data_IF_707185017674
#
_entry.id   IF_707185017674
#
_cell.length_a   1.000
_cell.length_b   1.000
_cell.length_c   1.000
_cell.angle_alpha   90.00
_cell.angle_beta   90.00
_cell.angle_gamma   90.00
#
_symmetry.space_group_name_H-M   'P 1'
#
loop_
_entity.id
_entity.type
_entity.pdbx_description
1 polymer ?
#
# COMPACT_ATOMS: atom_id res chain seq x y z
N UNK A 1 -5.76 5.12 -16.48
CA UNK A 1 -4.51 5.08 -17.38
C UNK A 1 -4.33 3.83 -18.13
N UNK A 2 -3.99 4.09 -19.48
CA UNK A 2 -3.20 2.53 -20.47
C UNK A 2 -2.07 2.10 -20.03
N UNK A 3 -1.61 1.33 -20.29
CA UNK A 3 -0.34 0.53 -19.89
C UNK A 3 0.76 1.80 -19.80
N UNK A 4 0.55 2.34 -21.45
CA UNK A 4 1.81 2.70 -21.77
C UNK A 4 1.81 4.04 -20.26
N UNK A 5 0.84 4.82 -20.00
CA UNK A 5 0.55 5.73 -19.28
C UNK A 5 1.35 5.37 -17.47
N UNK A 6 0.82 3.94 -17.31
CA UNK A 6 1.67 3.28 -16.38
C UNK A 6 3.09 3.50 -16.27
N UNK A 7 3.70 2.63 -17.76
CA UNK A 7 5.23 2.04 -17.48
C UNK A 7 5.70 3.78 -17.12
N UNK A 8 5.45 4.84 -17.96
CA UNK A 8 5.58 6.51 -18.20
C UNK A 8 5.83 6.49 -16.38
N UNK A 9 4.78 6.61 -15.79
CA UNK A 9 4.89 6.56 -14.33
C UNK A 9 5.70 5.55 -13.23
N UNK A 10 5.64 4.62 -13.75
CA UNK A 10 6.72 3.17 -12.76
C UNK A 10 8.27 3.93 -13.55
N UNK A 11 8.59 4.39 -14.38
CA UNK A 11 9.93 4.57 -14.57
C UNK A 11 10.24 6.10 -13.96
N UNK A 12 9.41 6.78 -14.10
CA UNK A 12 9.17 8.22 -13.34
C UNK A 12 9.74 7.96 -11.25
N UNK A 13 9.06 6.91 -11.46
CA UNK A 13 8.98 6.87 -9.76
C UNK A 13 9.96 5.95 -9.39
N UNK A 14 10.67 4.91 -10.18
CA UNK A 14 12.22 4.47 -10.32
C UNK A 14 13.37 5.15 -10.24
N UNK A 15 13.26 5.88 -11.07
CA UNK A 15 14.06 7.34 -11.42
C UNK A 15 14.40 8.05 -10.26
N UNK A 16 13.26 8.30 -9.50
CA UNK A 16 13.58 9.88 -8.36
C UNK A 16 14.27 9.45 -7.06
N UNK A 17 14.83 10.32 -6.61
CA UNK A 17 16.65 9.86 -5.43
C UNK A 17 16.40 10.05 -4.07
N UNK A 18 15.15 11.39 -3.99
CA UNK A 18 14.67 11.60 -2.46
C UNK A 18 14.93 12.80 -2.61
N UNK A 19 16.33 13.21 -3.57
CA UNK A 19 17.27 14.59 -2.86
C UNK A 19 16.24 15.53 -3.19
N UNK A 20 15.40 16.36 -3.98
CA UNK A 20 14.31 17.31 -4.13
C UNK A 20 12.65 16.78 -4.23
N UNK A 21 12.23 16.28 -2.35
CA UNK A 21 10.90 15.64 -2.41
C UNK A 21 9.54 16.57 -3.51
N UNK A 22 9.70 17.74 -2.84
CA UNK A 22 8.82 18.88 -3.92
C UNK A 22 8.51 18.48 -5.17
N UNK A 23 9.68 18.74 -5.87
CA UNK A 23 10.32 18.47 -7.17
C UNK A 23 9.56 17.05 -7.53
N UNK A 24 9.92 16.06 -7.08
CA UNK A 24 10.17 14.70 -7.36
C UNK A 24 8.63 14.18 -7.75
N UNK A 25 7.81 14.96 -6.67
CA UNK A 25 6.13 14.70 -5.99
C UNK A 25 5.38 15.57 -7.74
N UNK A 26 5.83 16.20 -7.86
CA UNK A 26 5.34 17.07 -8.75
C UNK A 26 5.76 16.17 -10.19
N UNK A 27 6.87 15.82 -10.13
CA UNK A 27 7.04 15.08 -11.54
C UNK A 27 6.33 14.27 -12.02
N UNK A 28 6.61 13.32 -10.65
CA UNK A 28 5.70 12.26 -10.42
C UNK A 28 4.37 12.41 -10.42
N UNK A 29 3.81 12.94 -9.67
CA UNK A 29 2.01 13.71 -10.27
C UNK A 29 1.40 13.99 -11.53
N UNK A 30 2.84 15.22 -12.53
CA UNK A 30 2.21 15.14 -13.64
C UNK A 30 2.23 13.84 -15.34
N UNK A 31 2.65 12.31 -13.96
CA UNK A 31 2.44 11.35 -15.15
C UNK A 31 1.24 10.65 -14.98
N UNK A 32 0.39 11.01 -14.07
CA UNK A 32 -0.58 10.09 -13.65
C UNK A 32 -1.98 10.83 -14.22
N UNK A 33 -2.45 9.95 -15.08
CA UNK A 33 -3.80 10.67 -15.60
C UNK A 33 -5.04 9.96 -15.04
N UNK A 34 -5.96 10.71 -13.66
CA UNK A 34 -6.54 9.97 -13.21
C UNK A 34 -8.02 10.24 -14.43
N UNK A 35 -8.57 8.89 -13.50
CA UNK A 35 -10.08 8.46 -14.12
C UNK A 35 -11.21 9.14 -13.36
N UNK A 36 -12.02 9.01 -14.21
CA UNK A 36 -13.44 10.00 -13.74
C UNK A 36 -13.55 9.24 -12.41
N UNK A 37 -13.82 8.17 -12.28
CA UNK A 37 -14.44 7.11 -10.74
C UNK A 37 -13.47 6.16 -10.56
N UNK A 38 -13.73 5.42 -9.62
CA UNK A 38 -12.84 4.44 -8.73
C UNK A 38 -14.11 3.65 -8.47
N UNK A 39 -13.34 2.32 -7.97
CA UNK A 39 -14.60 1.55 -7.48
C UNK A 39 -13.83 0.35 -6.69
N UNK A 40 -14.74 0.08 -5.31
CA UNK A 40 -14.37 -0.84 -4.37
C UNK A 40 -14.98 -1.96 -4.41
N UNK A 41 -14.59 -3.24 -4.34
CA UNK A 41 -15.90 -4.43 -4.51
C UNK A 41 -15.54 -4.66 -2.87
N UNK A 42 -16.69 -5.16 -2.60
CA UNK A 42 -16.99 -5.25 -1.06
C UNK A 42 -17.71 -6.77 -1.16
N UNK A 43 -17.72 -7.31 0.10
CA UNK A 43 -18.71 -9.02 0.24
C UNK A 43 -19.95 -8.12 1.29
N UNK A 44 -21.01 -8.48 0.82
CA UNK A 44 -22.16 -7.87 1.76
C UNK A 44 -22.15 -8.68 3.22
N UNK A 45 -20.49 -8.69 4.26
CA UNK A 45 -21.06 -8.54 5.28
C UNK A 45 -21.13 -6.82 6.44
N UNK A 46 -20.91 -7.87 7.96
CA UNK A 46 -21.56 -6.78 8.70
C UNK A 46 -20.61 -5.64 8.89
N UNK A 47 -18.86 -6.29 8.35
CA UNK A 47 -17.80 -5.04 8.22
C UNK A 47 -17.85 -4.21 7.69
N UNK A 48 -18.29 -4.90 6.14
CA UNK A 48 -18.27 -3.90 4.46
C UNK A 48 -19.36 -3.34 4.68
N UNK A 49 -20.69 -3.92 5.36
CA UNK A 49 -21.93 -2.65 5.35
C UNK A 49 -21.82 -1.47 6.48
N UNK A 50 -21.01 -1.76 7.61
CA UNK A 50 -21.25 -0.39 8.57
C UNK A 50 -19.80 -0.07 7.94
N UNK A 51 -19.03 0.13 7.67
CA UNK A 51 -17.83 0.72 6.79
C UNK A 51 -18.33 1.36 5.63
N UNK A 52 -19.77 1.02 4.72
CA UNK A 52 -20.87 1.65 3.84
C UNK A 52 -21.37 2.81 3.97
N UNK A 53 -22.32 2.62 5.31
CA UNK A 53 -22.91 2.89 6.28
C UNK A 53 -22.22 4.79 6.99
N UNK A 54 -21.25 4.42 7.54
CA UNK A 54 -20.13 5.37 8.14
C UNK A 54 -19.23 5.77 7.45
N UNK A 55 -19.19 5.73 5.59
CA UNK A 55 -18.24 5.93 5.02
C UNK A 55 -16.81 6.14 5.21
N UNK A 56 -16.66 4.83 5.92
CA UNK A 56 -15.12 4.95 6.77
C UNK A 56 -14.67 3.92 5.08
N UNK A 57 -13.20 4.31 4.68
CA UNK A 57 -12.28 3.42 4.16
C UNK A 57 -10.97 3.23 4.58
N UNK A 58 -10.68 1.69 5.49
CA UNK A 58 -10.16 1.39 6.12
C UNK A 58 -8.71 0.88 5.27
N UNK A 59 -7.60 0.96 5.63
CA UNK A 59 -6.60 0.23 5.01
C UNK A 59 -6.20 -1.36 5.48
N UNK A 60 -6.02 -1.71 4.29
CA UNK A 60 -5.84 -3.34 4.36
C UNK A 60 -4.03 -3.43 4.48
N UNK A 61 -3.96 -3.78 5.49
CA UNK A 61 -2.14 -4.50 5.02
C UNK A 61 -1.92 -5.76 4.33
N UNK A 62 -1.18 -6.21 3.63
CA UNK A 62 -0.70 -7.28 3.02
C UNK A 62 -0.68 -8.29 3.53
N UNK A 63 -0.40 -8.41 4.49
CA UNK A 63 -0.34 -9.90 5.74
C UNK A 63 -2.05 -10.35 5.00
N UNK A 64 -2.84 -9.81 4.63
CA UNK A 64 -4.23 -10.22 4.84
C UNK A 64 -4.63 -10.39 3.54
N UNK A 65 -3.89 -10.00 2.49
CA UNK A 65 -4.40 -10.00 0.82
C UNK A 65 -4.37 -11.41 0.76
N UNK A 66 -5.04 -11.66 -0.34
CA UNK A 66 -5.33 -13.03 -1.48
C UNK A 66 -4.39 -13.54 -1.62
N UNK A 67 -3.74 -12.54 -2.44
CA UNK A 67 -2.22 -13.25 -3.57
C UNK A 67 -1.16 -13.23 -2.34
N UNK A 68 -0.43 -14.11 -1.88
CA UNK A 68 0.91 -13.66 -1.28
C UNK A 68 1.77 -13.36 -2.11
N UNK A 69 1.89 -12.99 -3.19
CA UNK A 69 2.68 -12.51 -4.37
C UNK A 69 2.18 -11.15 -5.28
N UNK A 70 1.43 -10.38 -4.31
CA UNK A 70 0.52 -9.60 -4.88
C UNK A 70 1.70 -8.06 -4.62
N UNK A 71 2.87 -7.68 -3.86
CA UNK A 71 4.10 -6.80 -4.06
C UNK A 71 4.98 -8.23 -4.36
N UNK A 72 5.30 -7.65 -6.16
CA UNK A 72 6.15 -8.33 -7.00
C UNK A 72 7.20 -7.57 -7.03
N UNK A 73 8.05 -7.63 -5.98
CA UNK A 73 9.56 -7.63 -5.72
C UNK A 73 10.32 -8.61 -5.49
N UNK A 74 11.51 -8.46 -5.99
CA UNK A 74 12.60 -9.70 -5.68
C UNK A 74 13.65 -8.86 -4.51
N UNK A 75 14.21 -9.76 -3.43
CA UNK A 75 14.52 -9.72 -2.70
C UNK A 75 15.94 -10.40 -2.48
N UNK A 76 17.02 -9.89 -2.48
CA UNK A 76 18.34 -10.82 -2.53
C UNK A 76 18.28 -11.08 -1.03
N UNK A 77 18.13 -11.94 -0.66
CA UNK A 77 18.35 -12.58 1.54
C UNK A 77 19.94 -12.90 1.29
N UNK A 78 20.66 -13.68 1.05
CA UNK A 78 21.90 -14.03 1.31
C UNK A 78 22.68 -12.14 1.51
N UNK A 79 21.98 -11.18 0.69
CA UNK A 79 22.86 -10.41 0.42
C UNK A 79 22.17 -9.32 1.84
N UNK A 80 21.05 -8.95 2.57
CA UNK A 80 20.04 -8.83 3.79
C UNK A 80 20.96 -9.45 4.94
N UNK A 81 20.78 -11.00 5.08
CA UNK A 81 21.82 -11.85 5.88
C UNK A 81 22.73 -11.49 6.20
N UNK A 82 23.76 -11.85 5.42
CA UNK A 82 25.04 -11.11 5.42
C UNK A 82 25.43 -10.15 5.98
N UNK A 83 24.81 -9.29 5.40
CA UNK A 83 24.97 -7.99 5.80
C UNK A 83 24.59 -7.55 7.02
N UNK A 84 23.41 -7.96 7.89
CA UNK A 84 23.22 -8.05 9.01
C UNK A 84 24.06 -8.98 9.85
N UNK A 85 24.52 -10.55 9.30
CA UNK A 85 25.12 -10.93 10.13
C UNK A 85 27.01 -10.52 10.46
N UNK A 86 27.43 -9.77 9.31
CA UNK A 86 28.35 -9.39 9.35
C UNK A 86 28.94 -7.91 10.45
N UNK A 87 27.55 -7.46 10.56
CA UNK A 87 27.42 -6.37 11.40
C UNK A 87 27.36 -6.80 12.69
N UNK A 88 26.49 -7.83 12.87
CA UNK A 88 26.65 -8.30 14.22
C UNK A 88 27.76 -9.17 14.66
N UNK A 89 28.56 -10.05 13.70
CA UNK A 89 29.49 -10.71 14.54
C UNK A 89 30.65 -10.60 15.01
N UNK A 90 30.57 -8.71 14.88
CA UNK A 90 32.23 -8.04 14.58
C UNK A 90 32.02 -7.01 14.85
N UNK A 91 31.63 -6.55 16.19
CA UNK A 91 31.49 -5.38 16.89
C UNK A 91 32.97 -3.72 16.50
N UNK A 92 33.79 -4.68 16.41
CA UNK A 92 35.15 -4.12 16.33
C UNK A 92 35.04 -3.49 15.22
N UNK A 93 34.49 -4.05 14.17
CA UNK A 93 34.61 -4.21 12.40
C UNK A 93 33.89 -3.26 11.65
N UNK A 94 34.11 -1.37 12.28
CA UNK A 94 33.34 -0.47 11.67
C UNK A 94 33.08 -0.28 10.66
N UNK A 95 34.00 -0.79 9.51
CA UNK A 95 34.50 -0.99 8.52
C UNK A 95 33.23 -1.58 7.05
N UNK A 96 32.84 -2.73 8.00
CA UNK A 96 31.55 -3.54 7.56
C UNK A 96 30.21 -3.11 7.81
N UNK A 97 30.41 -2.74 9.21
CA UNK A 97 29.25 -1.44 9.47
C UNK A 97 28.81 -0.78 8.31
N UNK A 98 29.74 0.52 8.15
CA UNK A 98 30.25 1.57 7.26
C UNK A 98 29.63 0.91 6.13
N UNK A 99 29.80 -0.14 5.39
CA UNK A 99 29.88 -0.89 4.01
C UNK A 99 28.01 -1.09 3.80
N UNK A 100 27.76 -1.61 4.79
CA UNK A 100 26.14 -2.00 5.09
C UNK A 100 25.09 -1.08 5.34
N UNK A 101 25.82 0.10 6.22
CA UNK A 101 24.80 1.10 6.40
C UNK A 101 24.87 2.50 5.47
N UNK A 102 26.52 2.21 4.52
CA UNK A 102 27.16 3.54 3.81
C UNK A 102 27.62 4.44 3.90
N UNK A 103 28.14 4.48 4.99
CA UNK A 103 28.64 5.76 6.08
C UNK A 103 30.04 5.74 6.33
N UNK A 104 31.06 6.68 6.46
CA UNK A 104 32.25 6.82 6.68
C UNK A 104 32.35 6.24 8.26
N UNK A 105 33.01 5.48 7.65
CA UNK A 105 33.94 4.38 9.57
C UNK A 105 34.17 5.38 10.95
N UNK A 106 34.85 6.61 10.39
CA UNK A 106 34.69 7.75 11.59
C UNK A 106 33.79 8.16 12.43
N UNK A 107 32.29 7.96 12.10
CA UNK A 107 31.25 8.03 12.36
C UNK A 107 30.78 6.81 13.11
N UNK A 108 31.40 5.35 13.32
CA UNK A 108 31.03 4.06 14.06
C UNK A 108 31.63 3.92 15.02
N UNK A 109 32.84 4.09 15.50
CA UNK A 109 34.03 4.02 16.81
C UNK A 109 33.53 4.70 17.80
N UNK A 110 32.95 5.35 18.05
CA UNK A 110 32.06 5.95 19.47
C UNK A 110 30.75 5.41 20.24
N UNK A 111 30.37 4.33 18.93
CA UNK A 111 28.92 4.14 19.35
C UNK A 111 28.89 2.54 19.71
N UNK A 112 29.45 1.68 19.67
CA UNK A 112 29.29 0.00 19.98
C UNK A 112 30.13 -0.11 21.41
N UNK A 113 30.42 0.54 22.14
CA UNK A 113 31.16 0.24 23.38
C UNK A 113 30.16 -0.40 24.67
N UNK A 114 28.82 -0.60 24.49
CA UNK A 114 27.73 -0.86 25.77
C UNK A 114 27.08 -1.91 25.27
N UNK A 115 27.16 -3.15 24.32
CA UNK A 115 26.32 -4.08 24.31
C UNK A 115 26.44 -5.41 24.17
N UNK A 116 25.92 -6.72 24.83
CA UNK A 116 25.84 -7.83 25.04
C UNK A 116 25.70 -8.86 23.40
N UNK A 117 26.57 -9.92 23.06
CA UNK A 117 26.26 -10.57 21.63
C UNK A 117 24.79 -11.31 21.59
N UNK A 118 24.57 -11.60 22.78
CA UNK A 118 23.52 -12.81 23.17
C UNK A 118 22.03 -12.07 22.02
N UNK A 119 21.74 -10.62 22.23
CA UNK A 119 20.32 -10.39 21.71
C UNK A 119 20.81 -10.18 20.38
N UNK A 120 21.92 -9.79 19.47
CA UNK A 120 22.14 -9.82 18.06
C UNK A 120 22.05 -11.40 17.81
N UNK A 121 21.95 -12.82 18.29
CA UNK A 121 22.55 -13.73 17.76
C UNK A 121 21.11 -14.42 17.49
N UNK A 122 19.85 -13.55 18.40
CA UNK A 122 18.39 -14.29 18.55
C UNK A 122 17.88 -13.40 17.10
N UNK A 123 18.11 -12.03 17.23
CA UNK A 123 17.57 -11.59 15.32
C UNK A 123 18.45 -11.77 14.45
N UNK A 124 19.67 -12.66 14.55
CA UNK A 124 20.04 -13.30 12.88
C UNK A 124 19.42 -14.64 12.68
N UNK A 125 19.12 -15.25 13.57
CA UNK A 125 18.46 -16.71 13.58
C UNK A 125 16.99 -16.78 12.77
N UNK A 126 16.42 -15.52 12.46
CA UNK A 126 14.84 -15.58 12.07
C UNK A 126 15.13 -14.16 11.45
N UNK A 127 16.05 -13.53 11.11
CA UNK A 127 15.57 -12.13 10.33
C UNK A 127 15.15 -11.67 8.96
N UNK A 128 14.91 -13.05 8.26
CA UNK A 128 14.54 -12.90 7.07
C UNK A 128 12.80 -13.06 6.99
N UNK A 129 12.41 -14.28 8.10
CA UNK A 129 10.88 -14.31 7.92
C UNK A 129 10.50 -13.16 8.55
N UNK A 130 11.20 -12.68 10.14
CA UNK A 130 11.11 -11.56 10.79
C UNK A 130 10.55 -9.87 9.36
N UNK A 131 11.61 -9.59 8.39
CA UNK A 131 11.85 -8.86 7.53
C UNK A 131 10.54 -9.01 6.95
N UNK A 132 10.32 -10.28 6.48
CA UNK A 132 8.97 -10.57 5.48
C UNK A 132 7.98 -10.10 5.65
N UNK A 133 7.52 -10.55 7.03
CA UNK A 133 6.64 -10.12 7.59
C UNK A 133 6.30 -8.50 8.09
N UNK A 134 7.48 -8.14 8.21
CA UNK A 134 7.13 -6.66 8.81
C UNK A 134 7.28 -5.83 7.22
N UNK A 135 7.72 -6.30 6.18
CA UNK A 135 7.55 -5.47 4.73
C UNK A 135 6.04 -5.53 4.55
N UNK A 136 5.10 -6.96 5.18
CA UNK A 136 3.56 -7.44 4.60
C UNK A 136 3.34 -5.91 5.26
N UNK A 137 3.41 -5.61 6.45
CA UNK A 137 2.83 -5.20 7.87
C UNK A 137 2.93 -3.36 7.37
N UNK A 138 3.64 -2.98 6.98
CA UNK A 138 3.94 -1.72 6.97
C UNK A 138 3.20 -1.37 5.30
N UNK A 139 3.19 -2.32 4.12
CA UNK A 139 2.19 -2.44 3.22
C UNK A 139 0.97 -2.07 3.63
N UNK A 140 0.47 -0.88 3.80
CA UNK A 140 -1.06 -0.80 4.19
C UNK A 140 -1.26 0.00 3.23
N UNK A 141 -2.67 -0.78 2.03
CA UNK A 141 -2.97 0.49 0.95
C UNK A 141 -4.80 0.19 1.13
N UNK A 142 -5.53 1.15 0.60
CA UNK A 142 -6.76 0.87 -0.04
C UNK A 142 -7.01 1.10 -1.89
N UNK A 143 -7.12 -0.55 -1.85
CA UNK A 143 -7.30 -0.67 -3.35
C UNK A 143 -8.49 -0.68 -3.99
N UNK A 144 -8.58 0.30 -4.94
CA UNK A 144 -9.64 0.51 -6.09
C UNK A 144 -9.16 -0.15 -7.79
N UNK A 145 -10.33 -0.17 -8.27
CA UNK A 145 -10.28 -0.17 -9.84
C UNK A 145 -10.77 1.07 -10.91
N UNK A 146 -10.36 1.17 -11.69
CA UNK A 146 -11.19 2.28 -12.76
C UNK A 146 -12.39 1.17 -13.18
N UNK A 147 -12.28 -0.05 -13.20
CA UNK A 147 -13.64 -0.64 -13.85
C UNK A 147 -14.71 -1.36 -12.63
N UNK A 148 -15.87 -1.08 -12.95
CA UNK A 148 -17.11 -1.25 -12.37
C UNK A 148 -17.93 -2.66 -12.66
N UNK A 149 -17.57 -3.08 -14.16
CA UNK A 149 -18.05 -3.88 -14.29
C UNK A 149 -17.33 -5.47 -14.54
N UNK A 150 -15.98 -5.25 -14.33
CA UNK A 150 -15.11 -6.29 -14.28
C UNK A 150 -15.47 -7.69 -13.36
N UNK A 151 -15.43 -8.88 -14.02
CA UNK A 151 -16.06 -9.96 -13.57
C UNK A 151 -15.17 -10.76 -12.61
N UNK A 152 -14.14 -10.47 -12.65
CA UNK A 152 -13.14 -11.17 -11.90
C UNK A 152 -12.66 -10.69 -10.62
N UNK A 153 -13.43 -8.87 -10.35
CA UNK A 153 -13.10 -8.59 -9.52
C UNK A 153 -14.78 -8.46 -8.35
N UNK A 154 -15.67 -8.82 -8.94
CA UNK A 154 -16.93 -9.47 -8.97
C UNK A 154 -17.10 -10.70 -8.35
N UNK A 155 -16.40 -11.96 -9.21
CA UNK A 155 -15.98 -12.54 -8.21
C UNK A 155 -15.25 -12.81 -7.16
N UNK A 156 -14.25 -12.03 -7.21
CA UNK A 156 -12.67 -12.61 -6.33
C UNK A 156 -13.65 -11.63 -4.86
N UNK A 157 -14.00 -10.45 -5.09
CA UNK A 157 -14.30 -9.42 -3.66
C UNK A 157 -15.32 -9.44 -3.54
N UNK A 158 -16.34 -9.38 -4.46
CA UNK A 158 -18.13 -9.65 -4.07
C UNK A 158 -18.52 -10.50 -4.16
N UNK A 159 -17.54 -11.33 -3.54
CA UNK A 159 -18.51 -13.07 -2.63
C UNK A 159 -19.06 -13.54 -4.21
N UNK A 160 -18.52 -13.78 -5.37
CA UNK A 160 -19.31 -13.75 -6.26
C UNK A 160 -20.79 -12.94 -6.54
N UNK A 161 -20.39 -12.08 -6.88
CA UNK A 161 -21.82 -11.03 -7.05
C UNK A 161 -22.82 -11.24 -6.17
N UNK A 162 -22.46 -11.42 -4.77
CA UNK A 162 -23.08 -11.68 -3.81
C UNK A 162 -23.23 -10.40 -2.80
N UNK A 163 -22.49 -9.65 -3.11
CA UNK A 163 -21.95 -8.09 -2.52
C UNK A 163 -22.29 -7.00 -3.32
N UNK A 164 -21.27 -6.02 -2.80
CA UNK A 164 -21.84 -4.73 -3.53
C UNK A 164 -20.10 -4.08 -4.47
N UNK A 165 -20.23 -2.55 -4.98
CA UNK A 165 -19.19 -2.11 -5.29
C UNK A 165 -19.81 -0.75 -5.24
N UNK A 166 -18.78 -0.62 -4.76
CA UNK A 166 -18.80 1.31 -3.96
C UNK A 166 -18.30 2.26 -4.85
N UNK A 167 -18.68 3.50 -5.83
CA UNK A 167 -17.97 4.03 -6.34
C UNK A 167 -17.83 5.57 -5.97
N UNK A 168 -16.34 5.66 -6.24
CA UNK A 168 -15.92 6.98 -5.70
C UNK A 168 -16.13 8.23 -7.19
N UNK A 169 -15.83 9.35 -6.62
CA UNK A 169 -15.58 10.53 -7.87
C UNK A 169 -14.24 10.90 -7.39
N UNK A 170 -12.99 10.97 -8.10
CA UNK A 170 -11.72 11.44 -7.66
C UNK A 170 -11.84 12.90 -7.08
N UNK A 171 -11.32 13.03 -6.12
CA UNK A 171 -11.35 14.54 -5.23
C UNK A 171 -10.09 15.11 -5.26
N UNK A 172 -9.60 16.53 -5.06
CA UNK A 172 -8.59 16.67 -4.60
C UNK A 172 -7.88 16.12 -3.50
N UNK A 173 -8.52 15.67 -2.05
CA UNK A 173 -8.27 15.24 -1.23
C UNK A 173 -7.57 13.76 -1.09
N UNK A 174 -8.03 13.16 -1.91
CA UNK A 174 -7.53 11.99 -2.75
C UNK A 174 -6.28 12.00 -3.54
N UNK A 175 -5.51 12.97 -4.06
CA UNK A 175 -4.65 13.12 -4.79
C UNK A 175 -3.68 14.12 -4.28
N UNK A 176 -4.00 15.06 -3.32
CA UNK A 176 -2.84 15.90 -2.81
C UNK A 176 -2.16 15.35 -1.49
N UNK A 177 -0.82 15.52 -1.92
CA UNK A 177 0.05 15.19 -0.60
C UNK A 177 0.11 16.93 0.11
N UNK A 178 0.01 17.08 0.99
CA UNK A 178 -0.01 18.65 1.61
C UNK A 178 1.26 19.07 1.52
N UNK A 179 1.41 19.89 1.04
CA UNK A 179 2.57 21.06 0.53
C UNK A 179 3.05 22.03 1.52
N UNK A 180 2.01 21.96 3.08
CA UNK A 180 2.59 22.43 3.81
C UNK A 180 3.24 22.17 5.49
N UNK A 181 3.93 20.58 5.26
CA UNK A 181 4.30 20.05 6.45
C UNK A 181 5.64 20.27 6.67
N UNK A 182 5.67 21.28 7.30
CA UNK A 182 7.37 21.38 8.30
C UNK A 182 7.36 20.13 8.72
N UNK A 183 6.84 19.49 8.83
CA UNK A 183 6.92 18.36 10.08
C UNK A 183 6.63 16.94 8.82
N UNK A 184 7.54 15.77 9.62
CA UNK A 184 6.76 14.81 8.39
C UNK A 184 5.09 14.25 9.12
N UNK A 185 4.61 14.39 9.86
CA UNK A 185 3.99 13.80 10.93
C UNK A 185 2.62 14.36 11.38
N UNK A 186 1.75 15.61 10.77
CA UNK A 186 0.77 16.07 11.05
C UNK A 186 -0.54 16.31 9.75
N UNK A 187 -0.73 15.56 9.14
CA UNK A 187 -1.63 15.77 8.20
C UNK A 187 -1.64 14.37 7.65
N UNK A 188 -2.52 14.39 6.33
CA UNK A 188 -2.92 12.84 5.97
C UNK A 188 -1.99 12.12 4.75
N UNK A 189 -1.01 11.21 5.30
CA UNK A 189 0.36 11.17 4.54
C UNK A 189 0.13 10.05 3.59
N UNK A 190 -1.15 10.20 2.91
CA UNK A 190 -1.60 9.37 1.99
C UNK A 190 -1.86 10.29 0.38
N UNK A 191 -1.91 9.13 -0.56
CA UNK A 191 -1.89 9.90 -2.14
C UNK A 191 -2.19 8.44 -3.06
N UNK A 192 -2.83 8.87 -3.74
CA UNK A 192 -3.65 7.92 -4.92
C UNK A 192 -2.86 7.75 -6.03
N UNK A 193 -2.13 6.45 -6.32
CA UNK A 193 -1.06 6.07 -7.42
C UNK A 193 -2.40 5.09 -8.12
N UNK A 194 -1.60 4.63 -9.40
CA UNK A 194 -1.85 3.84 -10.25
C UNK A 194 -1.25 2.62 -9.97
N UNK A 195 -1.46 1.71 -10.03
CA UNK A 195 -0.62 0.08 -10.36
C UNK A 195 0.28 0.28 -11.62
N UNK A 196 1.84 -0.38 -11.28
CA UNK A 196 1.98 -0.76 -12.65
C UNK A 196 2.40 -2.03 -12.59
N UNK A 197 2.21 -2.81 -13.81
CA UNK A 197 1.71 -4.50 -13.99
C UNK A 197 3.19 -4.75 -14.76
N UNK A 198 4.51 -5.61 -14.36
CA UNK A 198 5.02 -6.33 -14.88
C UNK A 198 5.50 -7.68 -14.84
N UNK A 199 6.26 -8.03 -16.03
CA UNK A 199 6.72 -9.36 -15.77
C UNK A 199 8.25 -9.81 -15.06
N UNK A 200 8.55 -8.27 -15.04
CA UNK A 200 10.18 -8.50 -14.23
C UNK A 200 9.62 -7.68 -12.72
N UNK A 201 10.38 -8.36 -11.87
CA UNK A 201 10.27 -7.83 -10.43
C UNK A 201 11.10 -6.36 -10.00
N UNK A 202 10.44 -5.65 -8.94
CA UNK A 202 11.53 -4.45 -8.78
C UNK A 202 12.43 -5.31 -7.64
N UNK A 203 13.78 -5.11 -7.76
CA UNK A 203 14.62 -5.48 -6.96
C UNK A 203 14.98 -4.67 -5.42
N UNK A 204 13.70 -4.61 -4.36
CA UNK A 204 13.53 -4.01 -3.17
C UNK A 204 14.65 -4.71 -1.95
N UNK A 205 15.96 -5.36 -2.44
CA UNK A 205 16.91 -5.29 -1.30
C UNK A 205 17.17 -4.54 -0.37
N UNK A 206 17.70 -3.09 -0.84
CA UNK A 206 18.26 -2.56 -0.36
C UNK A 206 16.74 -2.01 0.53
N UNK A 207 15.23 -1.99 0.64
CA UNK A 207 14.19 -1.52 1.11
C UNK A 207 14.23 -2.78 2.30
N UNK A 208 14.72 -3.79 2.45
CA UNK A 208 14.53 -5.13 3.05
C UNK A 208 15.49 -4.87 3.84
N UNK A 209 16.81 -4.78 3.91
CA UNK A 209 17.38 -4.20 4.61
C UNK A 209 17.40 -3.35 5.78
N UNK A 210 17.21 -2.09 5.01
CA UNK A 210 16.37 -0.61 5.86
C UNK A 210 15.04 -1.17 7.10
N UNK A 211 14.27 -2.05 6.34
CA UNK A 211 13.30 -3.00 7.39
C UNK A 211 13.74 -4.00 8.67
N UNK A 212 14.68 -4.48 7.96
CA UNK A 212 15.68 -5.47 8.71
C UNK A 212 16.18 -4.55 10.22
N UNK A 213 16.69 -3.86 9.64
CA UNK A 213 17.69 -2.60 10.51
C UNK A 213 16.61 -2.23 11.96
N UNK A 214 16.01 -1.84 11.27
CA UNK A 214 14.66 -0.86 11.68
C UNK A 214 13.80 -1.86 12.91
N UNK A 215 13.63 -2.88 12.36
CA UNK A 215 12.89 -4.41 13.38
C UNK A 215 13.78 -4.29 14.31
N UNK A 216 15.01 -4.78 14.08
CA UNK A 216 16.15 -4.61 15.29
C UNK A 216 16.43 -3.61 16.13
N UNK A 217 15.98 -2.54 15.97
CA UNK A 217 16.42 -1.39 16.69
C UNK A 217 14.87 -0.70 17.28
N UNK A 218 13.59 -1.48 16.78
CA UNK A 218 11.99 -1.07 17.38
C UNK A 218 12.49 -0.91 18.97
N UNK A 219 12.92 -1.57 19.38
CA UNK A 219 13.02 -1.54 21.25
C UNK A 219 14.44 -1.16 21.90
N UNK A 220 15.14 0.38 20.92
CA UNK A 220 16.19 0.92 21.22
C UNK A 220 15.26 2.38 21.53
N UNK A 221 16.60 3.13 22.33
CA UNK A 221 15.62 4.63 22.18
C UNK A 221 15.89 5.07 21.10
N UNK A 222 14.43 5.96 21.07
CA UNK A 222 14.17 7.02 19.76
C UNK A 222 15.79 7.83 19.11
N UNK A 223 16.91 8.41 19.74
CA UNK A 223 17.73 9.24 19.67
C UNK A 223 18.53 8.45 19.23
N UNK A 224 18.62 6.62 19.25
CA UNK A 224 20.13 6.16 18.80
C UNK A 224 19.15 5.22 17.53
N UNK A 225 17.92 5.41 17.31
CA UNK A 225 17.61 5.13 16.01
C UNK A 225 17.49 5.79 14.87
N UNK A 226 17.07 7.13 15.31
CA UNK A 226 17.00 8.54 14.74
C UNK A 226 18.85 8.67 13.96
N UNK A 227 19.71 8.35 15.28
CA UNK A 227 21.37 8.35 14.98
C UNK A 227 21.83 7.32 13.57
N UNK A 228 20.91 6.05 13.99
CA UNK A 228 21.50 4.77 12.81
C UNK A 228 20.64 5.34 11.81
N UNK A 229 19.46 5.89 11.60
CA UNK A 229 18.76 6.31 10.15
C UNK A 229 19.43 7.34 9.51
N UNK A 230 19.96 8.67 10.31
CA UNK A 230 20.39 9.54 9.83
C UNK A 230 22.07 8.99 8.52
N UNK A 231 22.59 7.77 8.93
CA UNK A 231 23.64 7.12 8.30
C UNK A 231 23.10 6.60 7.21
N UNK A 232 21.99 5.39 6.97
CA UNK A 232 21.43 4.67 6.18
C UNK A 232 20.99 5.55 5.11
N UNK A 233 21.00 4.58 3.93
CA UNK A 233 20.58 5.66 2.60
C UNK A 233 19.38 6.20 2.66
N UNK A 234 19.08 6.82 1.61
CA UNK A 234 17.31 7.58 1.99
C UNK A 234 16.51 6.60 1.40
N UNK A 235 16.03 6.37 2.44
CA UNK A 235 14.87 5.13 2.12
C UNK A 235 13.30 5.90 0.93
N UNK A 236 13.54 7.16 0.47
CA UNK A 236 12.44 7.76 -0.35
C UNK A 236 12.13 6.99 -1.53
N UNK A 237 10.91 6.87 -1.46
CA UNK A 237 9.65 6.39 -2.40
C UNK A 237 10.36 4.90 -2.79
N UNK A 238 11.09 4.47 -1.53
CA UNK A 238 10.81 2.61 -1.99
C UNK A 238 9.68 2.25 -1.45
N UNK A 239 9.02 3.17 -0.72
CA UNK A 239 7.82 2.27 0.30
C UNK A 239 6.88 2.49 -1.14
N UNK A 240 6.68 3.26 -2.27
CA UNK A 240 5.75 3.34 -3.33
C UNK A 240 6.65 2.12 -4.09
N UNK A 241 7.40 2.05 -4.59
CA UNK A 241 7.76 1.18 -5.20
C UNK A 241 7.07 -0.26 -4.90
N UNK A 242 7.23 -0.48 -4.02
CA UNK A 242 7.53 -2.25 -3.42
C UNK A 242 5.67 -2.14 -3.22
N UNK A 243 5.14 -0.94 -2.80
CA UNK A 243 3.52 -1.08 -2.73
C UNK A 243 2.96 -1.07 -4.68
N UNK A 244 3.37 -0.33 -5.68
CA UNK A 244 2.75 -0.17 -6.56
C UNK A 244 3.21 -1.03 -8.18
N UNK A 245 4.16 -2.23 -7.65
CA UNK A 245 4.16 -3.02 -8.54
C UNK A 245 3.69 -4.24 -8.76
N UNK A 246 2.82 -4.90 -9.41
CA UNK A 246 2.59 -6.40 -9.64
C UNK A 246 2.70 -6.99 -10.42
N UNK A 247 2.56 -8.63 -10.65
CA UNK A 247 2.70 -9.02 -11.79
C UNK A 247 2.07 -8.93 -12.68
N UNK A 248 2.48 -8.98 -14.10
CA UNK A 248 1.30 -8.60 -15.16
C UNK A 248 -0.26 -9.74 -15.41
N UNK A 249 -0.10 -10.72 -15.11
CA UNK A 249 -1.19 -11.37 -14.68
C UNK A 249 -2.30 -10.97 -14.25
N UNK A 250 -1.81 -9.76 -13.56
CA UNK A 250 -2.93 -9.23 -12.66
C UNK A 250 -3.89 -7.41 -13.46
N UNK A 251 -3.06 -7.79 -14.70
CA UNK A 251 -3.03 -6.21 -15.69
C UNK A 251 -4.81 -6.20 -15.18
N UNK A 252 -5.68 -7.12 -15.60
CA UNK A 252 -6.77 -7.41 -15.87
C UNK A 252 -7.60 -6.26 -14.71
N UNK A 253 -7.17 -6.06 -13.70
CA UNK A 253 -7.69 -5.72 -12.19
C UNK A 253 -7.85 -3.94 -12.48
N UNK A 254 -6.51 -3.23 -13.60
CA UNK A 254 -6.44 -2.02 -13.36
C UNK A 254 -6.64 -1.02 -12.00
N UNK A 255 -6.00 -1.47 -11.05
CA UNK A 255 -5.95 -1.02 -9.77
C UNK A 255 -5.38 0.13 -9.43
N UNK A 256 -5.59 0.86 -8.89
CA UNK A 256 -5.41 1.76 -8.15
C UNK A 256 -5.16 1.63 -6.20
N UNK A 257 -4.06 2.40 -5.74
CA UNK A 257 -4.04 2.13 -4.56
C UNK A 257 -3.82 3.36 -3.80
N UNK A 258 -4.55 4.20 -2.90
CA UNK A 258 -3.90 4.72 -1.21
C UNK A 258 -3.19 4.39 -1.00
N UNK A 259 -1.39 4.85 -0.55
CA UNK A 259 -1.09 4.44 0.50
C UNK A 259 -0.82 5.23 1.80
N UNK A 260 -0.46 4.43 2.86
CA UNK A 260 -0.58 5.49 3.59
C UNK A 260 0.89 5.30 4.21
N UNK A 261 1.73 6.55 4.59
CA UNK A 261 2.91 6.34 4.90
C UNK A 261 3.16 5.87 6.56
N UNK A 262 2.36 5.83 7.36
CA UNK A 262 2.35 6.35 8.57
C UNK A 262 2.96 4.71 9.53
N UNK A 263 4.31 4.73 9.88
CA UNK A 263 5.20 4.35 10.58
C UNK A 263 4.38 3.32 12.35
N UNK A 264 4.20 4.69 12.77
CA UNK A 264 3.57 4.33 14.36
C UNK A 264 2.30 4.75 14.33
N UNK A 265 1.59 3.64 14.91
CA UNK A 265 0.38 3.88 15.26
C UNK A 265 -0.82 2.52 15.16
N UNK A 266 -0.64 1.96 16.74
CA UNK A 266 -1.66 0.56 16.55
C UNK A 266 -3.05 1.13 16.54
N UNK A 267 -3.41 0.83 15.42
CA UNK A 267 -4.75 1.28 15.05
C UNK A 267 -5.37 1.40 13.85
N UNK A 268 -6.39 0.25 13.43
CA UNK A 268 -6.74 0.41 11.72
C UNK A 268 -7.16 2.04 11.45
N UNK A 269 -6.42 2.24 10.52
CA UNK A 269 -6.43 3.68 10.03
C UNK A 269 -7.22 4.01 8.56
N UNK A 270 -8.33 4.54 9.24
CA UNK A 270 -9.45 4.20 8.28
C UNK A 270 -9.71 5.93 7.33
N UNK A 271 -9.89 6.01 6.13
CA UNK A 271 -9.97 7.52 5.65
C UNK A 271 -11.82 7.63 5.64
N UNK A 272 -12.04 8.91 5.60
CA UNK A 272 -13.58 8.66 5.45
C UNK A 272 -14.17 9.50 3.94
N UNK A 273 -14.41 8.43 3.50
CA UNK A 273 -14.91 9.39 1.80
C UNK A 273 -16.14 8.51 1.84
N UNK A 274 -17.15 9.26 1.06
CA UNK A 274 -18.73 8.93 0.93
C UNK A 274 -18.83 8.82 -0.58
N UNK A 275 -19.08 7.42 -0.62
CA UNK A 275 -19.14 7.22 -2.40
C UNK A 275 -20.24 8.04 -3.05
N UNK A 276 -19.96 7.88 -4.66
CA UNK A 276 -20.56 9.07 -4.95
C UNK A 276 -21.73 8.20 -5.53
N UNK A 277 -21.75 6.60 -5.38
CA UNK A 277 -22.60 5.50 -5.70
C UNK A 277 -22.59 4.20 -5.01
N UNK A 278 -23.23 3.44 -5.24
CA UNK A 278 -23.50 1.40 -4.77
C UNK A 278 -23.77 1.06 -6.14
N UNK A 279 -23.12 -0.24 -6.53
CA UNK A 279 -23.70 -1.26 -7.20
C UNK A 279 -23.83 -2.71 -6.66
N UNK A 280 -25.10 -2.83 -6.56
CA UNK A 280 -25.61 -4.12 -5.98
C UNK A 280 -25.13 -5.12 -7.00
N UNK A 281 -25.13 -6.31 -6.63
CA UNK A 281 -24.22 -7.44 -7.62
C UNK A 281 -25.16 -8.20 -8.01
N UNK A 282 -24.85 -9.06 -8.94
CA UNK A 282 -26.36 -9.71 -10.01
C UNK A 282 -26.97 -10.69 -8.86
N UNK A 283 -26.14 -11.47 -7.88
CA UNK A 283 -26.40 -12.51 -7.41
C UNK A 283 -27.34 -12.17 -5.96
N UNK A 284 -26.99 -10.86 -5.78
CA UNK A 284 -27.90 -10.32 -4.40
C UNK A 284 -28.80 -10.64 -4.08
N UNK A 285 -29.22 -11.78 -3.29
CA UNK A 285 -30.44 -11.96 -2.58
C UNK A 285 -31.38 -10.59 -2.03
N UNK A 286 -32.88 -10.43 -2.60
CA UNK A 286 -33.42 -9.56 -1.70
C UNK A 286 -33.59 -9.33 -0.71
N UNK A 287 -33.37 -9.49 0.61
CA UNK A 287 -33.03 -9.08 1.64
C UNK A 287 -32.05 -8.50 2.09
N UNK A 288 -30.47 -9.18 1.47
CA UNK A 288 -29.61 -8.48 1.53
C UNK A 288 -29.45 -7.10 0.21
N UNK A 289 -30.12 -7.57 -0.72
CA UNK A 289 -30.34 -6.06 -1.29
C UNK A 289 -31.18 -5.20 -0.83
N UNK A 290 -31.99 -5.23 0.08
CA UNK A 290 -32.81 -4.07 0.40
C UNK A 290 -31.75 -3.62 1.70
N UNK A 291 -31.02 -4.48 2.57
CA UNK A 291 -30.24 -3.79 3.27
C UNK A 291 -29.06 -2.78 2.89
N UNK A 292 -28.65 -3.32 1.38
CA UNK A 292 -27.47 -2.47 0.90
C UNK A 292 -28.20 -1.10 0.74
N UNK A 293 -29.66 -0.93 0.60
CA UNK A 293 -30.33 0.06 -0.26
C UNK A 293 -30.34 0.85 1.04
N UNK A 294 -31.50 0.16 1.99
CA UNK A 294 -31.73 1.24 3.25
C UNK A 294 -29.97 1.89 4.28
N UNK A 295 -29.21 0.80 4.02
CA UNK A 295 -27.80 1.64 4.25
C UNK A 295 -27.06 2.30 3.53
N UNK A 296 -27.00 2.41 2.14
CA UNK A 296 -26.75 3.56 1.17
C UNK A 296 -27.67 4.55 1.27
N UNK A 297 -28.79 4.66 1.68
CA UNK A 297 -29.59 5.89 1.84
C UNK A 297 -29.42 6.65 3.12
N UNK A 298 -29.02 5.91 4.17
CA UNK A 298 -28.64 6.30 5.58
C UNK A 298 -27.32 7.00 5.65
N UNK A 299 -26.34 6.48 4.72
CA UNK A 299 -24.92 6.88 4.64
C UNK A 299 -24.99 8.09 3.36
N UNK A 300 -26.16 8.31 3.23
CA UNK A 300 -26.37 9.88 1.97
C UNK A 300 -25.33 9.57 0.25
N UNK A 301 -25.57 7.60 0.34
CA UNK A 301 -25.05 7.78 -0.86
C UNK A 301 -25.96 8.00 -2.02
N UNK A 302 -25.85 8.90 -3.23
CA UNK A 302 -26.68 9.27 -3.74
C UNK A 302 -27.27 8.69 -4.96
N UNK A 303 -26.81 8.05 -5.28
CA UNK A 303 -26.96 6.35 -6.49
C UNK A 303 -26.52 5.24 -6.67
N UNK A 304 -27.71 4.52 -6.51
CA UNK A 304 -27.78 3.24 -6.13
C UNK A 304 -28.01 2.74 -7.54
N UNK A 305 -27.31 1.45 -7.69
CA UNK A 305 -27.52 0.73 -9.33
C UNK A 305 -27.57 -0.62 -8.77
N UNK A 306 -28.26 -1.62 -9.70
CA UNK A 306 -27.92 -2.89 -9.79
C UNK A 306 -27.70 -3.55 -10.74
N UNK A 307 -26.69 -4.62 -10.75
CA UNK A 307 -26.43 -5.65 -11.93
C UNK A 307 -27.34 -6.10 -12.84
N UNK A 308 -27.31 -6.61 -13.84
CA UNK A 308 -28.00 -7.41 -14.71
C UNK A 308 -27.50 -7.72 -15.92
N UNK A 309 -27.85 -8.65 -16.58
CA UNK A 309 -26.97 -9.40 -17.74
C UNK A 309 -28.06 -8.64 -19.01
N UNK A 310 -27.62 -8.03 -20.03
CA UNK A 310 -28.16 -7.36 -21.30
C UNK A 310 -28.35 -8.45 -22.03
N UNK A 311 -29.33 -7.79 -22.87
CA UNK A 311 -29.67 -8.77 -24.70
C UNK A 311 -28.57 -9.45 -25.23
N UNK A 312 -27.54 -8.76 -24.98
CA UNK A 312 -25.92 -9.40 -25.61
C UNK A 312 -25.02 -10.36 -24.74
N UNK A 313 -25.36 -10.68 -23.58
CA UNK A 313 -25.27 -11.84 -22.24
C UNK A 313 -23.89 -10.74 -21.35
N UNK A 314 -24.09 -9.15 -21.62
CA UNK A 314 -22.91 -8.54 -20.67
C UNK A 314 -23.56 -7.97 -19.65
N UNK A 315 -22.83 -7.90 -18.71
CA UNK A 315 -22.66 -7.98 -17.16
C UNK A 315 -23.06 -6.32 -17.75
N UNK A 316 -23.96 -5.67 -16.85
CA UNK A 316 -24.29 -4.00 -17.04
C UNK A 316 -25.29 -3.72 -15.81
N UNK A 317 -25.15 -2.51 -15.62
CA UNK A 317 -26.13 -2.07 -14.68
C UNK A 317 -27.54 -1.01 -14.55
N UNK A 318 -28.22 -0.83 -14.08
CA UNK A 318 -29.29 0.13 -13.85
C UNK A 318 -29.36 0.64 -12.91
N UNK A 319 -30.17 1.71 -12.72
CA UNK A 319 -30.64 2.46 -11.80
C UNK A 319 -31.40 2.06 -10.74
N UNK A 320 -31.24 1.77 -9.57
CA UNK A 320 -32.66 1.37 -8.83
C UNK A 320 -33.72 2.55 -9.06
N UNK A 321 -35.04 2.42 -9.41
CA UNK A 321 -35.90 3.53 -8.82
C UNK A 321 -36.09 3.11 -7.77
N UNK A 322 -37.12 4.36 -7.38
CA UNK A 322 -37.67 4.24 -5.65
C UNK A 322 -38.91 3.98 -6.19
N UNK A 323 -39.55 2.62 -5.35
CA UNK A 323 -40.69 1.94 -5.47
C UNK A 323 -41.43 2.15 -4.54
#
# INVERSE_FOLDING_TARGET
MNNKDRKIFWETLTSLTGQNIPEECRKLTETIKYPKKLYRFRKADTNSLEAMRTNRLFFSSAEYYDDPFDSFCSINWNTVENGILNALLNPQNLNQLALLLNIPEARLSQFFSFRSIEDWTTLGTNIIDTTRKEIQKRHRSICFTEKDLNEVLWLKYADNHYGFALMYNITPEMVTRPQNAEMPFSHPNYSLYPVYYSNQTYDATDYARFVAIDSALKNYHPDFRKMIYSILPSQCWQYERVCLIKHKCHEYDKEWRILHNDLEGNGSKFITFKPSGVIIGLRTKKPTRDLIVALAREAGIPKIYECFVDNNNKLNKRIVKES
#
